data_IF_812918683620
#
_entry.id   IF_812918683620
#
_cell.length_a   1.000
_cell.length_b   1.000
_cell.length_c   1.000
_cell.angle_alpha   90.00
_cell.angle_beta   90.00
_cell.angle_gamma   90.00
#
_symmetry.space_group_name_H-M   'P 1'
#
loop_
_entity.id
_entity.type
_entity.pdbx_description
1 polymer ?
#
# COMPACT_ATOMS: atom_id res chain seq x y z
N UNK A 1 0.61 16.46 -6.13
CA UNK A 1 1.48 15.33 -6.55
C UNK A 1 0.65 14.11 -6.02
N UNK A 2 0.82 13.84 -4.85
CA UNK A 2 -0.28 12.47 -4.16
C UNK A 2 -1.78 12.39 -3.93
N UNK A 3 -1.95 13.89 -4.40
CA UNK A 3 -3.70 13.82 -4.66
C UNK A 3 -4.05 13.64 -5.72
N UNK A 4 -3.35 13.81 -7.03
CA UNK A 4 -3.49 13.75 -8.21
C UNK A 4 -2.92 12.01 -8.51
N UNK A 5 -2.26 11.20 -7.94
CA UNK A 5 -1.79 10.79 -8.02
C UNK A 5 -2.57 9.60 -7.90
N UNK A 6 -3.61 9.48 -6.96
CA UNK A 6 -4.75 9.13 -6.23
C UNK A 6 -6.18 9.18 -6.84
N UNK A 7 -6.30 10.28 -7.66
CA UNK A 7 -7.27 10.63 -8.60
C UNK A 7 -7.38 10.11 -10.12
N UNK A 8 -6.04 9.25 -10.38
CA UNK A 8 -5.47 9.16 -11.62
C UNK A 8 -5.72 7.28 -11.34
N UNK A 9 -5.26 7.09 -10.18
CA UNK A 9 -5.66 5.90 -9.95
C UNK A 9 -7.32 5.55 -9.63
N UNK A 10 -7.94 6.20 -9.36
CA UNK A 10 -9.59 6.51 -9.17
C UNK A 10 -10.06 6.38 -11.08
N UNK A 11 -9.51 7.19 -11.47
CA UNK A 11 -9.69 7.01 -13.22
C UNK A 11 -9.43 6.52 -13.54
N UNK A 12 -8.43 5.66 -13.98
CA UNK A 12 -7.86 4.38 -14.37
C UNK A 12 -8.62 3.20 -13.98
N UNK A 13 -9.43 3.00 -12.77
CA UNK A 13 -9.98 1.85 -12.59
C UNK A 13 -11.00 1.68 -13.42
N UNK A 14 -11.77 0.32 -13.64
CA UNK A 14 -12.78 0.09 -14.59
C UNK A 14 -13.94 0.26 -13.97
N UNK A 15 -14.14 0.25 -12.67
CA UNK A 15 -15.10 0.03 -11.64
C UNK A 15 -15.63 1.63 -10.86
N UNK A 16 -14.22 2.21 -10.26
CA UNK A 16 -14.61 3.38 -9.65
C UNK A 16 -14.72 4.64 -10.50
N UNK A 17 -14.24 4.21 -12.13
CA UNK A 17 -14.48 5.60 -12.68
C UNK A 17 -15.71 5.50 -13.04
N UNK A 18 -16.37 5.09 -12.75
CA UNK A 18 -17.96 4.63 -12.99
C UNK A 18 -19.09 4.80 -11.86
N UNK A 19 -18.27 5.04 -10.77
CA UNK A 19 -18.83 5.60 -9.56
C UNK A 19 -19.53 7.04 -9.72
N UNK A 20 -21.00 7.11 -9.48
CA UNK A 20 -21.66 8.11 -9.27
C UNK A 20 -20.98 8.94 -8.03
N UNK A 21 -20.72 8.63 -7.44
CA UNK A 21 -19.81 9.27 -5.97
C UNK A 21 -18.67 10.11 -6.83
N UNK A 22 -17.92 9.01 -7.55
CA UNK A 22 -16.82 10.36 -8.56
C UNK A 22 -17.11 10.73 -8.88
N UNK A 23 -17.84 10.75 -10.00
CA UNK A 23 -18.89 11.66 -10.98
C UNK A 23 -19.27 12.93 -10.18
N UNK A 24 -19.99 12.40 -9.10
CA UNK A 24 -20.59 13.98 -7.85
C UNK A 24 -19.67 14.61 -7.41
N UNK A 25 -18.52 13.76 -7.34
CA UNK A 25 -17.30 14.73 -6.61
C UNK A 25 -16.60 15.31 -7.53
N UNK A 26 -16.86 15.15 -8.59
CA UNK A 26 -15.65 15.95 -9.85
C UNK A 26 -16.87 17.15 -10.16
N UNK A 27 -17.92 17.03 -10.11
CA UNK A 27 -18.85 18.13 -10.82
C UNK A 27 -19.73 18.49 -9.66
N UNK A 28 -19.82 18.68 -8.81
CA UNK A 28 -20.83 19.28 -7.68
C UNK A 28 -19.92 20.05 -7.16
N UNK A 29 -20.02 21.73 -7.22
CA UNK A 29 -19.92 22.71 -6.22
C UNK A 29 -20.04 22.74 -4.96
N UNK A 30 -20.82 22.27 -4.40
CA UNK A 30 -21.66 21.92 -2.68
C UNK A 30 -21.21 20.42 -2.21
N UNK A 31 -20.30 19.49 -2.26
CA UNK A 31 -19.84 18.17 -1.93
C UNK A 31 -20.48 18.15 -0.52
N UNK A 32 -20.31 19.00 0.41
CA UNK A 32 -21.07 19.08 1.80
C UNK A 32 -21.98 18.37 1.43
N UNK A 33 -22.82 18.91 1.03
CA UNK A 33 -24.45 18.43 1.12
C UNK A 33 -24.25 17.16 0.14
N UNK A 34 -23.86 16.91 -0.60
CA UNK A 34 -23.98 15.58 -1.39
C UNK A 34 -23.72 14.44 -0.46
N UNK A 35 -22.42 14.42 0.14
CA UNK A 35 -22.26 13.49 1.22
C UNK A 35 -22.83 13.14 2.26
N UNK A 36 -23.51 14.30 2.89
CA UNK A 36 -24.79 13.87 4.03
C UNK A 36 -25.75 13.30 3.15
N UNK A 37 -26.30 13.36 1.78
CA UNK A 37 -26.71 12.70 1.52
C UNK A 37 -26.67 11.20 1.05
N UNK A 38 -25.55 10.96 0.84
CA UNK A 38 -24.96 9.47 1.30
C UNK A 38 -24.36 8.89 2.28
N UNK A 39 -24.15 9.52 3.38
CA UNK A 39 -24.09 9.25 4.49
C UNK A 39 -25.47 8.38 5.28
N UNK A 40 -26.11 8.48 4.68
CA UNK A 40 -27.55 7.96 4.94
C UNK A 40 -27.77 7.02 4.11
N UNK A 41 -27.23 6.23 3.20
CA UNK A 41 -27.93 5.36 2.05
C UNK A 41 -26.45 4.09 2.13
N UNK A 42 -26.67 3.27 2.24
CA UNK A 42 -25.67 2.36 2.47
C UNK A 42 -25.53 2.27 0.86
N UNK A 43 -24.46 2.02 0.76
CA UNK A 43 -23.37 2.03 -0.90
C UNK A 43 -23.98 0.41 -2.29
N UNK A 44 -24.98 1.30 -2.37
CA UNK A 44 -25.52 0.13 -3.63
C UNK A 44 -24.63 0.46 -4.74
N UNK A 45 -23.72 -0.30 -5.47
CA UNK A 45 -23.39 -0.14 -6.82
C UNK A 45 -24.91 -0.37 -7.61
N UNK A 46 -24.86 0.83 -8.60
CA UNK A 46 -25.87 0.96 -9.47
C UNK A 46 -25.17 0.83 -11.12
N UNK A 47 -24.94 -0.17 -11.62
CA UNK A 47 -25.04 -1.09 -12.40
C UNK A 47 -25.64 -2.12 -13.11
N UNK A 48 -27.15 -1.82 -13.60
CA UNK A 48 -28.10 -2.93 -13.76
C UNK A 48 -27.65 -3.47 -15.05
N UNK A 49 -28.25 -4.95 -15.28
CA UNK A 49 -29.76 -5.20 -14.95
C UNK A 49 -29.39 -6.70 -13.92
N UNK A 50 -29.95 -7.02 -12.80
CA UNK A 50 -30.13 -8.54 -12.13
C UNK A 50 -29.45 -8.91 -11.79
N UNK A 51 -28.86 -8.77 -10.19
CA UNK A 51 -28.26 -9.32 -9.46
C UNK A 51 -28.89 -8.44 -8.25
N UNK A 52 -29.58 -9.83 -7.47
CA UNK A 52 -30.65 -9.87 -6.77
C UNK A 52 -30.52 -8.92 -5.59
N UNK A 53 -30.69 -7.92 -4.88
CA UNK A 53 -30.48 -7.23 -3.68
C UNK A 53 -30.18 -8.08 -2.68
N UNK A 54 -29.03 -8.03 -1.94
CA UNK A 54 -29.10 -8.44 -0.55
C UNK A 54 -29.91 -7.99 0.13
N UNK A 55 -31.35 -8.42 1.38
CA UNK A 55 -31.73 -8.00 2.33
C UNK A 55 -30.70 -6.67 3.39
N UNK A 56 -31.24 -5.70 3.73
CA UNK A 56 -30.04 -4.86 4.52
C UNK A 56 -29.63 -5.39 6.06
N UNK A 57 -28.73 -5.25 5.61
CA UNK A 57 -27.85 -5.68 7.09
C UNK A 57 -28.95 -4.95 8.16
N UNK A 58 -29.22 -5.60 9.13
CA UNK A 58 -30.05 -5.09 10.37
C UNK A 58 -29.14 -4.30 11.11
N UNK A 59 -29.30 -2.88 11.49
CA UNK A 59 -27.98 -2.59 12.57
C UNK A 59 -27.94 -3.09 14.04
N UNK A 60 -27.05 -4.67 13.86
CA UNK A 60 -26.56 -4.74 15.22
C UNK A 60 -25.63 -4.08 15.83
N UNK A 61 -25.64 -3.82 17.16
CA UNK A 61 -24.99 -2.52 17.77
C UNK A 61 -23.65 -2.49 17.64
N UNK A 62 -22.64 -1.61 17.04
CA UNK A 62 -21.12 -1.09 17.34
C UNK A 62 -20.72 -1.94 18.47
N UNK A 63 -21.29 -2.75 19.43
CA UNK A 63 -20.89 -3.21 20.41
C UNK A 63 -20.32 -4.51 20.60
N UNK A 64 -21.36 -5.07 19.81
CA UNK A 64 -21.86 -6.71 19.01
C UNK A 64 -20.65 -6.94 17.99
N UNK A 65 -20.49 -5.71 16.99
CA UNK A 65 -20.00 -5.83 16.01
C UNK A 65 -18.22 -6.07 16.42
N UNK A 66 -17.91 -5.32 17.50
CA UNK A 66 -16.79 -5.11 17.71
C UNK A 66 -16.45 -6.69 18.42
N UNK A 67 -17.31 -6.63 19.33
CA UNK A 67 -17.84 -8.78 19.95
C UNK A 67 -16.97 -9.67 18.96
N UNK A 68 -17.53 -9.63 17.65
CA UNK A 68 -17.49 -10.45 16.91
C UNK A 68 -15.69 -10.10 16.61
N UNK A 69 -15.32 -8.92 16.34
CA UNK A 69 -14.12 -8.26 15.86
C UNK A 69 -12.64 -9.03 16.58
N UNK A 70 -13.17 -9.28 17.82
CA UNK A 70 -12.41 -9.82 18.99
C UNK A 70 -12.20 -11.19 18.99
N UNK A 71 -13.36 -11.65 18.88
CA UNK A 71 -13.82 -13.26 18.42
C UNK A 71 -12.92 -14.04 17.57
N UNK A 72 -13.10 -12.93 16.47
CA UNK A 72 -12.39 -13.33 14.85
C UNK A 72 -10.85 -13.07 14.94
N UNK A 73 -10.24 -11.84 15.92
CA UNK A 73 -9.34 -11.70 15.88
C UNK A 73 -8.21 -12.45 16.04
N UNK A 74 -8.24 -13.66 16.67
CA UNK A 74 -7.79 -14.94 17.03
C UNK A 74 -7.64 -16.34 16.60
N UNK A 75 -8.56 -16.10 15.34
CA UNK A 75 -8.96 -17.09 14.46
C UNK A 75 -8.65 -17.10 13.27
N UNK A 76 -7.51 -17.90 12.96
CA UNK A 76 -6.95 -18.44 11.64
C UNK A 76 -7.43 -19.24 10.67
N UNK A 77 -7.89 -18.76 10.06
CA UNK A 77 -8.58 -19.40 8.40
C UNK A 77 -8.11 -20.83 8.68
N UNK A 78 -9.08 -21.85 8.86
CA UNK A 78 -8.66 -23.10 8.39
C UNK A 78 -8.31 -23.65 7.56
N UNK A 79 -8.90 -22.98 6.20
CA UNK A 79 -8.23 -23.15 4.81
C UNK A 79 -7.68 -22.36 4.16
N UNK A 80 -6.51 -21.61 4.19
CA UNK A 80 -6.48 -20.19 3.34
C UNK A 80 -6.03 -21.24 2.29
N UNK A 81 -6.87 -20.22 1.01
CA UNK A 81 -6.21 -20.79 -0.65
C UNK A 81 -4.96 -19.84 -0.57
N UNK A 82 -4.24 -21.08 -1.08
CA UNK A 82 -2.47 -21.12 -1.71
C UNK A 82 -2.39 -20.15 -3.01
N UNK A 83 -3.43 -19.87 -3.25
CA UNK A 83 -3.09 -18.28 -4.31
C UNK A 83 -2.95 -17.06 -3.50
N UNK A 84 -3.99 -16.86 -2.39
CA UNK A 84 -4.25 -15.95 -1.51
C UNK A 84 -3.22 -15.36 -1.00
N UNK A 85 -2.15 -16.58 -0.53
CA UNK A 85 -1.32 -16.71 0.45
C UNK A 85 -0.36 -15.97 -0.25
N UNK A 86 0.24 -16.76 -1.73
CA UNK A 86 1.23 -16.65 -2.67
C UNK A 86 1.16 -15.10 -3.13
N UNK A 87 -0.06 -14.19 -2.72
CA UNK A 87 -0.34 -12.79 -3.15
C UNK A 87 0.05 -12.31 -2.48
N UNK A 88 -0.41 -12.35 -0.89
CA UNK A 88 0.37 -11.71 0.56
C UNK A 88 1.79 -12.15 0.84
N UNK A 89 2.69 -12.95 0.52
CA UNK A 89 4.05 -12.90 0.57
C UNK A 89 4.50 -12.06 -0.28
N UNK A 90 4.03 -11.91 -2.11
CA UNK A 90 4.53 -10.59 -3.06
C UNK A 90 4.25 -9.84 -2.66
N UNK A 91 2.79 -9.79 -1.75
CA UNK A 91 2.90 -8.01 -1.26
C UNK A 91 4.09 -7.65 -0.05
N UNK A 92 4.36 -8.81 0.80
CA UNK A 92 5.03 -8.51 2.10
C UNK A 92 6.64 -8.25 1.54
N UNK A 93 7.30 -9.21 0.75
CA UNK A 93 8.32 -8.68 -0.20
C UNK A 93 8.54 -7.44 -0.92
N UNK A 94 7.09 -7.01 -1.41
CA UNK A 94 6.73 -5.80 -2.53
C UNK A 94 7.20 -4.35 -1.31
N UNK A 95 6.65 -4.59 0.11
CA UNK A 95 6.75 -3.84 0.74
C UNK A 95 8.32 -3.67 1.80
N UNK A 96 8.80 -4.61 1.84
CA UNK A 96 10.16 -4.58 1.87
C UNK A 96 11.71 -4.21 0.88
N UNK A 97 10.68 -4.65 -0.39
CA UNK A 97 11.59 -3.47 -1.72
C UNK A 97 11.56 -2.32 -1.62
N UNK A 98 10.67 -1.88 -1.24
CA UNK A 98 9.64 -0.37 -1.59
C UNK A 98 10.34 0.24 -0.36
N UNK A 99 10.39 -0.30 0.82
CA UNK A 99 11.55 0.43 2.14
C UNK A 99 12.49 0.57 1.96
N UNK A 100 13.12 -0.87 0.95
CA UNK A 100 14.97 -0.69 0.56
C UNK A 100 15.06 0.75 -0.29
N UNK A 101 14.04 0.58 -1.33
CA UNK A 101 14.33 2.04 -2.16
C UNK A 101 13.93 3.12 -1.61
N UNK A 102 13.17 3.17 -1.26
CA UNK A 102 12.87 4.50 -0.16
C UNK A 102 14.46 4.72 0.94
N UNK A 103 14.95 3.93 1.57
CA UNK A 103 15.74 4.18 2.43
C UNK A 103 17.05 4.87 1.43
N UNK A 104 17.58 4.39 -0.15
CA UNK A 104 18.31 4.64 -0.92
C UNK A 104 18.08 5.80 -1.66
N UNK A 105 16.75 6.28 -1.60
CA UNK A 105 16.47 7.40 -2.13
C UNK A 105 16.60 8.69 -1.44
N UNK A 106 16.12 8.25 0.59
CA UNK A 106 16.64 9.75 1.15
C UNK A 106 17.78 9.65 1.75
N UNK A 107 18.83 8.42 1.39
CA UNK A 107 20.42 8.64 1.30
C UNK A 107 20.80 9.32 0.68
N UNK A 108 20.44 9.24 -0.63
CA UNK A 108 21.19 10.44 -2.04
C UNK A 108 20.61 11.28 -1.62
N UNK A 109 19.31 11.85 -1.05
CA UNK A 109 18.91 13.55 -0.35
C UNK A 109 19.56 13.94 0.13
N UNK A 110 20.30 13.22 1.45
CA UNK A 110 20.79 13.37 2.34
C UNK A 110 22.32 14.02 2.18
N UNK A 111 22.77 13.23 0.68
CA UNK A 111 24.12 13.68 0.51
C UNK A 111 24.53 14.98 -0.14
N UNK A 112 23.42 15.24 -0.96
CA UNK A 112 23.56 16.17 -2.16
C UNK A 112 22.85 17.75 -1.10
N UNK A 113 22.18 17.19 -0.19
CA UNK A 113 21.59 19.00 0.68
C UNK A 113 22.80 19.26 1.58
N UNK A 114 24.21 18.71 1.80
CA UNK A 114 24.50 19.11 2.45
C UNK A 114 24.35 19.02 4.76
N UNK A 115 23.12 18.78 4.44
CA UNK A 115 22.44 18.61 5.68
C UNK A 115 23.45 17.53 6.75
N UNK A 116 24.24 17.33 6.75
CA UNK A 116 25.02 15.99 7.49
C UNK A 116 25.06 16.05 8.79
N UNK A 117 24.26 17.30 9.22
CA UNK A 117 23.71 17.25 10.96
C UNK A 117 22.75 16.49 11.83
N UNK A 118 21.69 16.00 10.55
CA UNK A 118 20.37 15.89 10.92
C UNK A 118 20.41 14.00 11.25
N UNK A 119 21.08 13.24 10.13
CA UNK A 119 21.03 12.11 10.51
C UNK A 119 22.08 11.17 11.20
N UNK A 120 22.94 11.37 11.88
CA UNK A 120 23.62 10.60 12.74
C UNK A 120 23.37 9.24 13.28
N UNK A 121 21.63 9.08 13.37
CA UNK A 121 21.26 8.02 14.05
C UNK A 121 20.50 7.39 12.89
N UNK A 122 20.41 7.44 11.94
CA UNK A 122 19.55 6.36 10.64
C UNK A 122 20.93 5.66 10.11
N UNK A 123 21.90 6.66 9.83
CA UNK A 123 23.40 5.61 9.53
C UNK A 123 23.67 4.09 10.22
N UNK A 124 23.67 4.18 11.61
CA UNK A 124 23.36 3.14 12.13
C UNK A 124 22.82 1.51 12.02
N UNK A 125 21.68 2.21 11.45
CA UNK A 125 20.90 1.09 10.85
C UNK A 125 20.68 0.68 10.03
N UNK A 126 21.42 1.10 8.85
CA UNK A 126 21.17 1.35 7.52
C UNK A 126 22.15 0.05 7.04
N UNK A 127 22.03 -0.84 6.64
CA UNK A 127 22.30 -2.25 6.09
C UNK A 127 23.25 -1.74 4.64
N UNK A 128 24.49 -1.67 5.09
CA UNK A 128 25.33 -1.29 3.88
C UNK A 128 25.20 -2.19 2.36
N UNK A 129 24.39 -0.98 1.62
CA UNK A 129 23.84 -1.85 0.42
C UNK A 129 24.78 -0.96 -0.95
N UNK A 130 26.20 -1.01 -0.92
CA UNK A 130 27.10 -0.99 -1.63
C UNK A 130 27.15 -0.02 -3.08
N UNK A 131 25.79 0.88 -2.44
CA UNK A 131 26.08 2.44 -3.12
C UNK A 131 26.78 3.59 -3.41
N UNK A 132 27.31 3.70 -4.49
CA UNK A 132 28.54 4.50 -3.92
C UNK A 132 28.93 5.32 -3.23
N UNK A 133 29.78 5.65 -2.48
CA UNK A 133 30.15 6.19 -0.80
C UNK A 133 30.47 8.09 -1.05
N UNK A 134 30.58 8.15 -2.62
CA UNK A 134 30.99 9.97 -3.16
C UNK A 134 30.27 10.45 -4.13
N UNK A 135 29.81 11.90 -3.18
CA UNK A 135 29.26 13.01 -3.83
C UNK A 135 29.87 13.69 -4.62
N UNK A 136 29.42 13.49 -6.08
CA UNK A 136 30.27 13.76 -7.17
C UNK A 136 30.09 15.03 -7.30
N UNK A 137 28.82 15.99 -6.87
CA UNK A 137 28.87 17.35 -6.97
C UNK A 137 29.90 18.30 -5.72
N UNK A 138 30.01 17.15 -4.92
CA UNK A 138 31.28 18.01 -4.10
C UNK A 138 32.72 17.61 -4.55
N UNK A 139 32.95 16.81 -5.62
CA UNK A 139 33.84 16.07 -5.76
C UNK A 139 34.20 17.32 -6.91
N UNK A 140 33.46 17.90 -8.01
CA UNK A 140 33.47 18.70 -8.96
C UNK A 140 33.72 19.94 -7.70
N UNK A 141 33.31 20.37 -7.29
CA UNK A 141 33.50 21.36 -6.68
C UNK A 141 34.86 21.47 -5.43
N UNK A 142 35.49 20.53 -5.41
CA UNK A 142 36.70 20.91 -4.84
C UNK A 142 37.89 20.33 -6.08
N UNK A 143 37.49 20.11 -7.04
CA UNK A 143 38.24 20.54 -8.36
C UNK A 143 38.29 21.67 -9.13
N UNK A 144 36.91 22.83 -8.76
CA UNK A 144 37.04 23.64 -9.38
C UNK A 144 37.79 24.44 -8.38
N UNK A 145 37.67 23.88 -7.10
CA UNK A 145 38.54 25.21 -6.24
C UNK A 145 39.57 24.91 -6.35
N UNK A 146 40.44 23.89 -6.94
CA UNK A 146 41.94 23.49 -7.36
C UNK A 146 42.12 24.07 -8.15
N UNK A 147 41.57 24.26 -9.26
CA UNK A 147 41.81 25.09 -10.65
C UNK A 147 41.88 26.43 -10.34
N UNK A 148 40.73 26.95 -9.33
CA UNK A 148 40.92 28.28 -8.83
C UNK A 148 41.97 28.74 -8.66
N UNK A 149 42.86 27.75 -7.31
CA UNK A 149 43.90 28.12 -6.54
C UNK A 149 45.57 27.93 -7.78
N UNK A 150 45.07 27.40 -8.53
CA UNK A 150 46.35 27.07 -9.63
C UNK A 150 46.01 28.23 -10.68
N UNK A 151 45.08 29.20 -10.93
CA UNK A 151 45.08 30.14 -11.56
C UNK A 151 45.64 31.09 -10.98
N UNK A 152 45.65 31.04 -9.69
CA UNK A 152 46.15 32.05 -8.80
C UNK A 152 48.08 31.67 -9.18
N UNK A 153 48.38 30.57 -9.08
CA UNK A 153 49.89 30.69 -9.04
C UNK A 153 50.42 30.93 -10.21
N UNK A 154 49.39 30.35 -11.58
CA UNK A 154 49.75 30.51 -12.48
C UNK A 154 49.31 31.58 -13.47
N UNK A 155 50.05 32.63 -13.64
CA UNK A 155 49.41 33.97 -14.83
C UNK A 155 49.77 33.76 -16.11
N UNK A 156 50.31 32.52 -16.41
CA UNK A 156 50.56 32.34 -18.19
C UNK A 156 48.63 31.81 -18.49
N UNK A 157 48.17 30.78 -17.71
CA UNK A 157 47.08 30.24 -18.00
C UNK A 157 45.90 30.80 -17.02
N UNK A 158 45.71 31.42 -16.00
CA UNK A 158 45.07 32.38 -14.77
C UNK A 158 43.37 32.18 -15.53
N UNK A 159 42.98 33.10 -17.55
CA UNK A 159 41.91 32.88 -17.46
C UNK A 159 41.40 31.43 -18.40
N UNK A 160 42.16 30.76 -18.33
CA UNK A 160 42.03 29.25 -18.91
C UNK A 160 41.29 28.48 -17.72
N UNK A 161 42.15 28.49 -16.63
CA UNK A 161 42.13 27.47 -15.73
C UNK A 161 40.76 28.01 -15.16
N UNK A 162 40.83 29.22 -14.56
CA UNK A 162 39.31 30.23 -14.21
C UNK A 162 37.96 29.27 -15.05
N UNK A 163 38.22 29.61 -16.05
CA UNK A 163 37.41 29.14 -16.58
C UNK A 163 36.46 27.63 -17.01
N UNK A 164 37.64 26.67 -17.09
CA UNK A 164 37.59 25.27 -16.27
C UNK A 164 36.71 25.41 -14.68
N UNK A 165 37.49 25.75 -13.86
CA UNK A 165 37.05 26.11 -12.77
C UNK A 165 35.49 25.98 -12.10
N UNK A 166 35.11 27.57 -13.38
CA UNK A 166 33.62 28.01 -13.77
C UNK A 166 32.66 26.61 -13.96
N UNK A 167 33.03 25.92 -15.37
CA UNK A 167 32.24 25.23 -15.85
C UNK A 167 32.42 24.03 -15.02
N UNK A 168 33.45 23.53 -13.82
CA UNK A 168 33.26 22.37 -13.02
C UNK A 168 32.08 22.67 -12.43
N UNK A 169 32.42 24.02 -11.65
CA UNK A 169 31.48 24.45 -10.63
C UNK A 169 30.09 24.35 -11.11
N UNK A 170 29.55 24.82 -12.25
CA UNK A 170 28.27 25.05 -12.89
C UNK A 170 27.74 23.11 -13.35
N UNK A 171 28.56 22.30 -13.47
CA UNK A 171 28.08 20.87 -13.22
C UNK A 171 27.82 20.62 -12.06
N UNK A 172 28.58 21.18 -11.00
CA UNK A 172 27.93 20.66 -9.64
C UNK A 172 26.72 20.91 -9.74
N UNK A 173 26.54 22.64 -9.90
CA UNK A 173 25.11 23.43 -9.42
C UNK A 173 24.38 22.51 -10.17
N UNK A 174 24.28 21.96 -11.62
CA UNK A 174 23.28 21.33 -12.06
C UNK A 174 23.43 19.62 -11.84
N UNK A 175 23.98 19.14 -11.24
CA UNK A 175 23.90 17.43 -10.53
C UNK A 175 23.43 17.86 -9.28
N UNK A 176 23.46 18.82 -8.23
CA UNK A 176 22.92 19.11 -6.98
C UNK A 176 20.94 19.29 -7.65
N UNK A 177 20.76 20.24 -8.20
CA UNK A 177 19.60 20.39 -8.90
C UNK A 177 18.64 19.35 -9.47
N UNK A 178 19.28 18.86 -10.13
CA UNK A 178 19.05 17.46 -10.78
C UNK A 178 18.98 16.29 -9.26
N UNK A 179 20.16 16.21 -8.97
CA UNK A 179 19.60 15.22 -7.69
C UNK A 179 18.26 15.60 -6.51
N UNK A 180 18.01 17.34 -6.46
CA UNK A 180 17.15 17.42 -5.68
C UNK A 180 16.03 16.78 -6.07
N UNK A 181 15.15 17.69 -7.38
CA UNK A 181 14.35 17.52 -7.91
C UNK A 181 13.85 15.92 -7.94
N UNK A 182 14.66 15.76 -8.95
CA UNK A 182 14.61 13.89 -9.24
C UNK A 182 14.03 12.93 -7.69
N UNK A 183 15.10 13.14 -6.88
CA UNK A 183 15.21 12.41 -5.80
C UNK A 183 13.71 12.67 -4.89
N UNK A 184 12.93 13.94 -4.96
CA UNK A 184 12.01 14.46 -4.19
C UNK A 184 10.85 14.02 -5.09
N UNK A 185 10.47 13.80 -6.39
CA UNK A 185 9.62 13.11 -7.07
C UNK A 185 9.67 11.89 -6.97
N UNK A 186 10.32 11.19 -6.93
CA UNK A 186 10.61 9.75 -6.43
C UNK A 186 10.09 9.08 -5.52
N UNK A 187 11.03 10.09 -4.68
CA UNK A 187 10.57 9.89 -2.84
C UNK A 187 8.67 10.32 -2.91
N UNK A 188 8.04 11.20 -3.20
CA UNK A 188 6.79 11.38 -3.60
C UNK A 188 5.86 9.90 -4.04
N UNK A 189 6.23 9.57 -5.47
CA UNK A 189 5.90 8.52 -5.77
C UNK A 189 5.94 7.55 -4.91
N UNK A 190 6.87 7.34 -4.55
CA UNK A 190 7.22 5.56 -3.79
C UNK A 190 6.56 5.72 -2.31
N UNK A 191 6.09 7.04 -1.89
CA UNK A 191 5.46 7.28 -0.71
C UNK A 191 3.58 6.82 -1.12
N UNK A 192 3.49 7.42 -2.34
CA UNK A 192 2.53 6.76 -2.99
C UNK A 192 1.74 5.71 -3.36
N UNK A 193 3.07 4.87 -4.11
CA UNK A 193 2.65 3.47 -3.97
C UNK A 193 3.02 2.64 -2.36
N UNK A 194 3.27 3.19 -1.32
CA UNK A 194 3.16 2.51 -0.44
C UNK A 194 2.17 2.76 0.01
N UNK A 195 0.84 3.66 -0.03
CA UNK A 195 -0.52 3.70 0.56
C UNK A 195 -0.77 2.80 -0.35
N UNK A 196 -1.08 2.57 -1.48
CA UNK A 196 -1.78 2.18 -2.76
C UNK A 196 -1.64 0.37 -2.59
N UNK A 197 -0.17 -0.16 -1.51
CA UNK A 197 0.16 -1.50 -1.14
C UNK A 197 -0.80 -1.83 0.28
N UNK A 198 -0.66 -0.52 0.63
CA UNK A 198 -1.56 -0.86 1.93
C UNK A 198 -3.01 -1.41 1.58
N UNK A 199 -3.32 -0.50 0.92
CA UNK A 199 -5.08 -0.57 0.47
C UNK A 199 -5.08 -1.64 0.16
N UNK A 200 -4.12 -2.34 -0.59
CA UNK A 200 -4.47 -3.93 -1.55
C UNK A 200 -4.54 -5.01 -0.14
N UNK A 201 -3.27 -4.85 0.61
CA UNK A 201 -3.50 -5.80 1.74
C UNK A 201 -4.46 -5.47 2.76
N UNK A 202 -5.26 -4.82 2.74
CA UNK A 202 -6.39 -4.30 3.89
C UNK A 202 -7.20 -5.09 2.72
N UNK A 203 -7.20 -4.75 1.69
CA UNK A 203 -8.78 -5.88 0.62
C UNK A 203 -8.87 -7.30 0.95
N UNK A 204 -7.10 -7.83 1.14
CA UNK A 204 -7.00 -9.05 1.73
C UNK A 204 -7.28 -9.09 2.86
N UNK A 205 -7.34 -8.56 3.93
CA UNK A 205 -7.65 -8.61 5.24
C UNK A 205 -8.82 -8.80 5.12
N UNK A 206 -10.09 -8.05 4.71
CA UNK A 206 -11.50 -7.83 4.85
C UNK A 206 -11.90 -9.46 4.39
N UNK A 207 -10.92 -9.76 2.98
CA UNK A 207 -11.55 -11.13 2.29
C UNK A 207 -11.26 -12.13 3.64
N UNK A 208 -10.48 -12.10 4.34
CA UNK A 208 -10.18 -13.04 5.66
C UNK A 208 -10.79 -12.86 6.51
N UNK A 209 -11.69 -11.74 6.70
CA UNK A 209 -12.52 -11.46 7.84
C UNK A 209 -13.85 -12.30 7.16
N UNK A 210 -14.29 -11.97 5.63
CA UNK A 210 -15.22 -12.69 5.26
C UNK A 210 -15.36 -14.44 5.08
N UNK A 211 -14.19 -14.45 5.12
CA UNK A 211 -13.94 -16.31 5.13
C UNK A 211 -13.71 -16.95 6.67
N UNK A 212 -13.97 -16.05 7.41
CA UNK A 212 -13.71 -16.11 8.83
C UNK A 212 -15.61 -16.27 9.28
N UNK A 213 -15.91 -15.21 8.51
CA UNK A 213 -17.45 -15.01 8.95
C UNK A 213 -18.24 -16.37 8.99
N UNK A 214 -17.75 -16.76 7.78
CA UNK A 214 -18.04 -17.82 7.39
C UNK A 214 -18.47 -19.36 7.94
N UNK A 215 -16.72 -19.38 8.54
CA UNK A 215 -16.17 -20.47 8.97
C UNK A 215 -17.00 -20.18 10.10
N UNK A 216 -16.85 -19.22 11.27
CA UNK A 216 -17.85 -19.21 12.30
C UNK A 216 -19.37 -19.47 12.08
N UNK A 217 -20.01 -19.22 11.10
CA UNK A 217 -21.32 -19.40 11.18
C UNK A 217 -21.52 -20.80 10.88
N UNK A 218 -20.66 -21.92 10.32
CA UNK A 218 -20.53 -23.05 10.04
C UNK A 218 -20.22 -23.84 11.28
N UNK A 219 -19.63 -23.51 12.20
CA UNK A 219 -19.41 -23.71 13.34
C UNK A 219 -20.46 -23.71 14.60
N UNK A 220 -21.27 -22.54 14.35
CA UNK A 220 -22.24 -22.15 15.07
C UNK A 220 -23.46 -23.19 14.45
N UNK A 221 -23.62 -23.62 13.16
CA UNK A 221 -24.60 -24.69 12.86
C UNK A 221 -23.74 -25.63 13.14
N UNK A 222 -22.95 -26.39 13.21
CA UNK A 222 -22.32 -27.58 13.67
C UNK A 222 -22.77 -27.66 15.24
N UNK A 223 -22.43 -26.99 16.02
CA UNK A 223 -22.79 -27.05 17.70
C UNK A 223 -24.41 -26.95 17.56
N UNK A 224 -25.25 -26.47 16.88
CA UNK A 224 -26.61 -26.52 17.26
C UNK A 224 -27.37 -27.86 16.59
N UNK A 225 -26.89 -28.34 15.50
CA UNK A 225 -27.37 -29.82 14.97
C UNK A 225 -26.93 -30.93 15.80
N UNK A 226 -25.46 -30.63 16.56
CA UNK A 226 -24.90 -31.71 17.90
C UNK A 226 -25.84 -31.15 19.18
N UNK A 227 -26.36 -30.40 19.09
CA UNK A 227 -27.17 -30.45 20.44
C UNK A 227 -28.65 -30.76 20.12
N UNK A 228 -28.74 -30.52 19.22
CA UNK A 228 -30.28 -30.69 18.45
C UNK A 228 -30.25 -32.87 18.50
N UNK A 229 -29.09 -33.35 17.81
CA UNK A 229 -28.57 -34.73 17.92
C UNK A 229 -29.10 -35.03 19.26
N UNK A 230 -28.07 -34.42 20.82
CA UNK A 230 -28.15 -34.79 21.42
C UNK A 230 -29.68 -34.61 22.34
N UNK A 231 -29.96 -33.88 22.37
CA UNK A 231 -31.91 -33.92 22.83
C UNK A 231 -32.54 -35.28 21.90
N UNK A 232 -32.25 -35.81 20.74
CA UNK A 232 -33.05 -36.96 19.96
C UNK A 232 -32.53 -37.43 20.80
N UNK A 233 -31.36 -37.93 20.09
CA UNK A 233 -30.38 -39.27 21.33
C UNK A 233 -31.17 -39.68 23.26
N UNK A 234 -31.24 -38.76 23.38
CA UNK A 234 -32.20 -38.70 25.25
C UNK A 234 -33.48 -38.95 24.93
N UNK A 235 -34.15 -38.94 23.77
CA UNK A 235 -35.31 -39.23 23.19
C UNK A 235 -35.33 -40.64 23.25
N UNK A 236 -34.75 -41.18 22.11
CA UNK A 236 -34.67 -42.82 22.02
C UNK A 236 -34.35 -43.20 23.24
N UNK A 237 -33.40 -43.12 23.82
CA UNK A 237 -33.38 -43.46 24.99
C UNK A 237 -34.11 -43.33 26.43
N UNK A 238 -35.03 -42.99 26.02
CA UNK A 238 -36.41 -42.74 26.92
C UNK A 238 -37.71 -43.68 26.34
N UNK A 239 -37.72 -44.27 25.14
CA UNK A 239 -38.67 -44.82 24.53
C UNK A 239 -38.46 -45.75 24.43
N UNK A 240 -37.57 -46.98 24.92
CA UNK A 240 -37.20 -48.32 24.54
C UNK A 240 -36.90 -48.75 25.90
N UNK A 241 -37.54 -48.96 27.05
CA UNK A 241 -37.45 -49.79 28.71
C UNK A 241 -38.04 -50.99 27.63
N UNK A 242 -36.20 -51.35 27.40
CA UNK A 242 -36.49 -52.76 27.36
C UNK A 242 -35.83 -53.27 29.24
N UNK A 243 -36.48 -54.32 29.85
CA UNK A 243 -36.82 -54.28 30.74
C UNK A 243 -35.54 -55.28 31.52
N UNK A 244 -34.42 -54.07 31.55
CA UNK A 244 -32.91 -55.17 31.62
C UNK A 244 -31.81 -54.09 31.66
N UNK A 245 -31.56 -52.81 31.14
CA UNK A 245 -30.63 -51.44 30.98
C UNK A 245 -30.57 -50.78 32.27
N UNK A 246 -30.16 -51.05 33.87
CA UNK A 246 -30.06 -50.01 34.46
C UNK A 246 -29.05 -48.88 34.54
N UNK A 247 -28.63 -48.15 34.12
CA UNK A 247 -27.73 -47.36 34.49
C UNK A 247 -28.05 -45.72 34.62
N UNK A 248 -28.13 -45.70 35.93
CA UNK A 248 -27.94 -44.34 36.71
C UNK A 248 -29.42 -44.47 37.73
N UNK A 249 -28.95 -44.38 38.66
CA UNK A 249 -28.87 -43.88 39.64
C UNK A 249 -30.37 -44.52 40.93
N UNK A 250 -30.10 -44.91 42.19
CA UNK A 250 -30.89 -45.85 43.03
C UNK A 250 -32.06 -45.13 43.27
N UNK A 251 -32.58 -45.28 44.14
CA UNK A 251 -33.93 -45.46 44.69
C UNK A 251 -34.66 -43.84 44.38
N UNK A 252 -34.26 -42.68 44.92
CA UNK A 252 -34.42 -41.61 44.73
C UNK A 252 -34.74 -40.98 43.49
N UNK A 253 -34.49 -41.65 42.21
CA UNK A 253 -34.46 -41.37 40.45
C UNK A 253 -35.87 -42.19 40.56
N UNK A 254 -36.52 -43.34 40.95
CA UNK A 254 -37.16 -43.96 41.22
C UNK A 254 -39.16 -43.28 41.44
N UNK A 255 -38.35 -42.37 43.03
CA UNK A 255 -39.30 -41.85 43.96
C UNK A 255 -39.74 -40.44 43.12
N UNK A 256 -38.36 -39.78 42.66
CA UNK A 256 -38.76 -38.68 41.87
C UNK A 256 -39.49 -39.23 40.43
N UNK A 257 -39.36 -39.89 39.59
CA UNK A 257 -40.11 -39.99 38.57
C UNK A 257 -41.75 -40.56 38.77
N UNK A 258 -41.94 -41.21 39.91
CA UNK A 258 -43.34 -41.01 40.19
C UNK A 258 -43.61 -40.02 40.78
N UNK A 259 -42.92 -39.50 41.54
CA UNK A 259 -43.47 -37.83 41.89
C UNK A 259 -43.98 -37.16 40.83
N UNK A 260 -42.81 -37.21 39.59
CA UNK A 260 -43.06 -36.21 38.30
C UNK A 260 -43.84 -37.17 37.66
N UNK A 261 -44.59 -38.37 37.19
CA UNK A 261 -45.78 -38.88 37.01
C UNK A 261 -46.85 -38.23 37.64
N UNK A 262 -47.02 -38.27 38.72
CA UNK A 262 -48.10 -37.59 39.43
C UNK A 262 -48.50 -35.95 39.24
N UNK A 263 -47.28 -34.91 39.23
CA UNK A 263 -47.13 -33.44 39.18
C UNK A 263 -47.14 -32.93 37.61
N UNK A 264 -47.05 -34.08 36.48
CA UNK A 264 -47.98 -33.93 35.22
C UNK A 264 -47.22 -32.33 34.40
N UNK A 265 -46.11 -32.15 35.25
CA UNK A 265 -45.77 -30.77 34.95
C UNK A 265 -44.92 -31.33 33.01
N UNK A 266 -45.23 -31.02 32.08
CA UNK A 266 -44.78 -30.93 30.47
C UNK A 266 -43.19 -30.78 30.11
N UNK A 267 -42.58 -31.66 30.81
CA UNK A 267 -41.23 -32.00 30.32
C UNK A 267 -40.76 -32.69 29.02
N UNK A 268 -41.99 -33.53 28.40
CA UNK A 268 -41.99 -34.00 26.97
C UNK A 268 -42.53 -32.50 26.29
N UNK A 269 -42.99 -31.94 26.74
CA UNK A 269 -43.97 -30.94 26.09
C UNK A 269 -42.40 -29.23 26.05
N UNK A 270 -42.09 -29.23 27.03
CA UNK A 270 -40.84 -28.26 27.02
C UNK A 270 -39.66 -28.71 26.29
N UNK A 271 -39.19 -29.67 26.04
CA UNK A 271 -38.40 -30.58 24.98
C UNK A 271 -38.75 -30.65 23.52
N UNK A 272 -39.85 -31.03 23.31
CA UNK A 272 -40.55 -30.79 22.14
C UNK A 272 -40.65 -29.19 21.66
N UNK A 273 -40.99 -28.10 22.32
CA UNK A 273 -40.84 -26.85 21.88
C UNK A 273 -38.74 -26.17 22.16
N UNK A 274 -38.22 -26.75 23.05
CA UNK A 274 -36.25 -26.63 22.99
C UNK A 274 -35.89 -27.43 21.72
N UNK A 275 -36.87 -28.63 21.12
CA UNK A 275 -36.59 -29.45 19.81
C UNK A 275 -37.07 -28.49 18.62
N UNK A 276 -38.28 -27.99 18.75
CA UNK A 276 -38.74 -26.47 17.44
C UNK A 276 -38.20 -25.56 17.63
N UNK A 277 -37.25 -24.88 18.97
CA UNK A 277 -36.70 -23.89 18.41
C UNK A 277 -34.92 -24.31 18.22
N UNK A 278 -34.90 -24.93 18.24
CA UNK A 278 -33.56 -25.63 17.75
C UNK A 278 -33.59 -26.04 16.66
N UNK A 279 -34.43 -26.21 15.81
CA UNK A 279 -34.58 -26.68 14.32
C UNK A 279 -35.13 -25.41 13.49
N UNK A 280 -36.19 -24.30 14.37
CA UNK A 280 -36.04 -23.05 13.49
C UNK A 280 -34.75 -22.24 13.45
N UNK A 281 -33.62 -22.39 14.52
CA UNK A 281 -32.69 -21.97 14.42
C UNK A 281 -31.91 -22.72 13.50
N UNK A 282 -31.90 -23.83 13.36
CA UNK A 282 -30.74 -24.55 12.50
C UNK A 282 -31.23 -23.84 11.10
N UNK A 283 -32.53 -24.10 10.68
CA UNK A 283 -33.35 -23.40 9.53
C UNK A 283 -32.58 -21.77 9.14
N UNK A 284 -32.51 -21.06 10.17
CA UNK A 284 -32.19 -19.96 9.61
C UNK A 284 -30.94 -19.94 10.01
N UNK A 285 -30.22 -20.06 10.44
CA UNK A 285 -28.50 -20.48 10.44
C UNK A 285 -27.80 -21.42 9.07
N UNK A 286 -29.11 -22.31 8.25
CA UNK A 286 -28.32 -23.02 7.15
C UNK A 286 -28.37 -22.35 5.97
N UNK A 287 -29.86 -21.14 6.20
CA UNK A 287 -29.91 -19.70 5.10
C UNK A 287 -28.76 -19.06 5.15
N UNK A 288 -28.37 -18.75 6.94
CA UNK A 288 -27.65 -17.68 6.50
C UNK A 288 -25.64 -18.29 6.67
N UNK A 289 -25.95 -19.21 6.74
CA UNK A 289 -24.69 -20.06 5.62
C UNK A 289 -24.32 -19.97 4.73
N UNK A 290 -25.56 -20.17 3.86
CA UNK A 290 -25.82 -20.77 2.20
C UNK A 290 -25.50 -19.02 1.77
N UNK A 291 -26.44 -17.76 2.42
CA UNK A 291 -25.80 -16.20 2.03
C UNK A 291 -24.53 -16.41 2.26
N UNK A 292 -23.80 -16.25 3.60
CA UNK A 292 -22.51 -16.08 3.94
C UNK A 292 -21.54 -16.74 2.89
N UNK A 293 -21.58 -18.00 2.25
CA UNK A 293 -21.15 -18.96 1.44
C UNK A 293 -21.13 -17.95 0.35
N UNK A 294 -22.01 -17.78 -0.52
CA UNK A 294 -22.10 -16.89 -1.60
C UNK A 294 -21.69 -15.57 -1.89
N UNK A 295 -21.51 -14.90 -0.41
CA UNK A 295 -20.93 -13.70 -0.21
C UNK A 295 -19.73 -14.20 -0.45
N UNK A 296 -19.04 -14.70 0.48
CA UNK A 296 -17.13 -15.26 0.22
C UNK A 296 -17.28 -15.69 -0.92
N UNK A 297 -17.92 -16.24 -1.83
CA UNK A 297 -17.76 -16.54 -2.99
C UNK A 297 -17.55 -15.74 -4.29
N UNK A 298 -18.53 -14.70 -3.86
CA UNK A 298 -18.48 -13.52 -5.06
C UNK A 298 -17.46 -12.36 -4.84
N UNK A 299 -16.85 -12.22 -3.24
CA UNK A 299 -15.89 -11.56 -2.95
C UNK A 299 -14.21 -11.97 -3.03
N UNK A 300 -13.93 -13.09 -2.61
CA UNK A 300 -13.10 -13.97 -3.85
C UNK A 300 -13.06 -14.01 -5.02
N UNK A 301 -13.68 -14.19 -5.82
CA UNK A 301 -14.09 -13.43 -7.10
C UNK A 301 -13.50 -11.80 -7.33
N UNK A 302 -14.12 -11.21 -6.74
CA UNK A 302 -14.01 -9.87 -6.74
C UNK A 302 -12.19 -9.62 -6.80
N UNK A 303 -11.80 -10.21 -5.34
CA UNK A 303 -10.44 -9.72 -4.99
C UNK A 303 -9.35 -10.29 -6.31
N UNK A 304 -10.21 -11.48 -6.71
CA UNK A 304 -8.82 -11.73 -8.21
C UNK A 304 -9.01 -10.53 -9.03
N UNK A 305 -10.11 -10.37 -9.25
CA UNK A 305 -9.90 -9.25 -10.17
C UNK A 305 -9.84 -7.68 -9.85
N UNK A 306 -9.77 -7.42 -8.37
CA UNK A 306 -8.68 -6.32 -7.98
C UNK A 306 -7.63 -6.32 -8.04
N UNK A 307 -7.41 -8.09 -7.77
CA UNK A 307 -5.27 -7.85 -7.77
C UNK A 307 -5.24 -8.08 -9.10
N UNK A 308 -5.58 -8.34 -10.40
CA UNK A 308 -5.28 -8.08 -11.69
C UNK A 308 -5.51 -6.48 -11.72
N UNK A 309 -5.89 -5.73 -11.56
CA UNK A 309 -6.10 -4.09 -11.48
C UNK A 309 -4.87 -3.75 -11.20
N UNK A 310 -4.84 -4.09 -9.58
CA UNK A 310 -3.63 -3.57 -8.99
C UNK A 310 -2.04 -3.83 -9.60
N UNK A 311 -1.81 -5.01 -10.31
CA UNK A 311 -1.16 -5.37 -10.85
C UNK A 311 -0.44 -4.39 -12.01
N UNK A 312 -1.44 -4.20 -12.68
CA UNK A 312 -1.74 -3.83 -14.00
C UNK A 312 -0.99 -1.96 -13.38
N UNK A 313 -1.84 -1.47 -12.21
CA UNK A 313 -1.61 -0.24 -11.91
C UNK A 313 -0.55 0.06 -11.24
N UNK A 314 0.05 -1.30 -10.58
CA UNK A 314 1.43 -1.09 -10.08
C UNK A 314 2.74 -0.90 -11.56
N UNK A 315 2.66 -2.16 -12.37
CA UNK A 315 3.69 -2.10 -13.38
C UNK A 315 3.53 -0.64 -14.43
N UNK A 316 2.67 0.11 -14.14
CA UNK A 316 2.44 1.37 -15.30
C UNK A 316 3.21 2.34 -13.99
N UNK A 317 3.02 2.72 -12.72
CA UNK A 317 3.83 3.16 -11.93
C UNK A 317 5.12 3.11 -11.48
N UNK A 318 5.43 1.84 -11.67
CA UNK A 318 6.84 1.80 -11.99
C UNK A 318 7.47 1.67 -13.34
N UNK A 319 6.81 2.07 -14.19
CA UNK A 319 7.32 2.23 -15.60
C UNK A 319 7.46 3.87 -15.40
N UNK A 320 6.73 4.68 -14.80
CA UNK A 320 6.16 5.97 -14.90
C UNK A 320 7.63 6.46 -13.56
N UNK A 321 7.50 5.11 -12.77
CA UNK A 321 8.57 6.01 -11.95
C UNK A 321 10.47 6.29 -12.48
N UNK A 322 10.26 4.62 -13.57
CA UNK A 322 11.20 4.64 -14.28
C UNK A 322 11.94 5.88 -15.36
N UNK A 323 10.51 5.74 -15.75
CA UNK A 323 10.88 6.98 -16.86
C UNK A 323 10.95 8.72 -16.21
N UNK A 324 10.99 8.92 -15.24
CA UNK A 324 11.14 10.09 -14.66
C UNK A 324 12.56 10.02 -14.05
N UNK A 325 13.18 9.08 -13.96
CA UNK A 325 14.33 8.99 -13.32
C UNK A 325 15.47 9.22 -14.84
N UNK A 326 14.78 8.21 -16.17
CA UNK A 326 15.70 8.13 -17.25
C UNK A 326 15.56 9.47 -17.76
N UNK A 327 14.51 10.17 -17.32
CA UNK A 327 14.41 11.25 -18.66
C UNK A 327 15.05 12.73 -17.96
N UNK A 328 14.76 12.71 -16.78
CA UNK A 328 15.56 13.74 -15.81
C UNK A 328 17.67 13.13 -16.63
N UNK A 329 17.41 12.32 -16.13
CA UNK A 329 19.24 11.81 -16.30
C UNK A 329 19.87 12.27 -17.82
N UNK A 330 18.67 12.10 -18.53
CA UNK A 330 18.71 12.68 -19.87
C UNK A 330 18.91 14.43 -19.72
N UNK A 331 18.44 14.68 -19.62
CA UNK A 331 18.22 16.14 -19.31
C UNK A 331 19.68 16.83 -18.40
N UNK A 332 19.79 16.13 -17.73
CA UNK A 332 21.32 15.99 -16.70
C UNK A 332 22.62 16.24 -18.13
N UNK A 333 22.49 15.14 -18.47
CA UNK A 333 23.52 15.22 -19.15
C UNK A 333 23.60 15.96 -20.39
N UNK A 334 22.32 15.85 -21.26
CA UNK A 334 22.44 17.43 -22.32
C UNK A 334 22.74 18.55 -22.22
N UNK A 335 22.42 19.09 -20.57
CA UNK A 335 22.86 20.20 -20.30
C UNK A 335 24.15 20.24 -19.79
N UNK A 336 24.91 19.28 -19.30
CA UNK A 336 26.13 19.10 -19.04
C UNK A 336 27.39 18.98 -20.39
N UNK A 337 26.60 18.47 -21.68
CA UNK A 337 26.97 18.69 -22.86
C UNK A 337 27.43 19.89 -23.15
N UNK A 338 26.09 20.52 -23.16
CA UNK A 338 26.33 22.08 -23.61
C UNK A 338 27.16 22.81 -22.71
N UNK A 339 27.38 22.97 -21.72
CA UNK A 339 28.51 23.29 -20.69
C UNK A 339 29.45 23.03 -20.92
N UNK A 340 30.18 21.78 -21.26
CA UNK A 340 31.58 21.86 -21.81
C UNK A 340 31.74 21.64 -23.87
N UNK A 341 30.93 21.71 -24.40
CA UNK A 341 30.61 22.82 -25.27
C UNK A 341 31.45 23.94 -25.24
N UNK A 342 30.33 24.76 -25.04
CA UNK A 342 30.70 26.02 -24.49
C UNK A 342 32.46 26.28 -23.83
N UNK A 343 32.98 25.42 -23.00
CA UNK A 343 34.18 25.66 -22.03
C UNK A 343 35.44 25.38 -23.37
N UNK A 344 34.87 24.38 -24.12
CA UNK A 344 35.84 24.14 -25.18
C UNK A 344 35.97 24.92 -26.42
N UNK A 345 34.76 26.11 -26.68
CA UNK A 345 34.68 26.85 -27.26
C UNK A 345 35.27 27.87 -27.03
N UNK A 346 35.19 28.60 -25.62
CA UNK A 346 35.70 29.43 -25.23
C UNK A 346 37.40 29.14 -24.57
N UNK A 347 37.92 27.58 -25.01
CA UNK A 347 39.43 27.38 -24.77
C UNK A 347 40.11 27.63 -25.97
N UNK A 348 39.12 27.24 -26.82
CA UNK A 348 39.92 26.84 -28.70
C UNK A 348 39.69 28.30 -28.73
N UNK A 349 38.71 29.34 -28.68
CA UNK A 349 39.32 30.91 -28.95
C UNK A 349 40.46 31.78 -28.43
N UNK A 350 41.53 31.23 -29.10
CA UNK A 350 42.54 31.97 -28.38
C UNK A 350 42.60 33.42 -27.53
N UNK A 351 43.41 33.57 -26.51
CA UNK A 351 42.72 35.17 -25.62
C UNK A 351 44.08 36.17 -26.76
N UNK A 352 43.47 36.39 -28.43
CA UNK A 352 44.16 37.56 -29.20
C UNK A 352 44.76 38.76 -28.57
N UNK A 353 44.82 38.80 -27.55
CA UNK A 353 45.59 39.86 -26.35
C UNK A 353 46.50 39.53 -26.37
N UNK A 354 47.42 38.32 -26.49
CA UNK A 354 48.49 38.16 -25.42
C UNK A 354 49.79 38.07 -27.02
N UNK A 355 48.96 38.05 -27.81
CA UNK A 355 49.88 38.30 -29.28
C UNK A 355 50.37 39.54 -30.06
N UNK A 356 49.24 40.54 -29.70
CA UNK A 356 49.31 41.90 -29.72
C UNK A 356 49.88 43.00 -29.31
N UNK A 357 50.50 42.10 -28.38
CA UNK A 357 51.43 43.29 -26.55
C UNK A 357 53.20 42.99 -27.66
N UNK A 358 53.32 42.08 -28.44
CA UNK A 358 54.74 41.36 -28.58
C UNK A 358 55.24 42.06 -29.67
N UNK A 359 54.79 42.68 -30.73
CA UNK A 359 55.16 43.78 -31.68
C UNK A 359 54.97 45.12 -31.44
N UNK A 360 55.87 45.28 -30.79
CA UNK A 360 56.57 46.78 -30.95
C UNK A 360 58.07 47.02 -31.33
N UNK A 361 58.38 47.61 -33.17
CA UNK A 361 59.26 47.33 -33.84
C UNK A 361 60.15 48.43 -33.13
N UNK A 362 60.86 48.13 -32.59
CA UNK A 362 62.39 48.80 -31.94
C UNK A 362 62.74 49.76 -33.12
N UNK A 363 63.17 51.07 -33.26
CA UNK A 363 64.13 52.37 -33.54
C UNK A 363 63.56 52.75 -35.08
N UNK A 364 63.61 53.92 -34.77
CA UNK A 364 64.53 54.85 -35.49
C UNK A 364 64.49 56.09 -35.44
N UNK A 365 66.18 56.36 -34.75
CA UNK A 365 66.15 57.55 -34.37
C UNK A 365 66.27 58.40 -35.57
N UNK A 366 65.99 59.54 -35.58
CA UNK A 366 66.57 60.88 -36.81
C UNK A 366 66.83 61.87 -36.33
N UNK A 367 67.78 62.45 -36.12
CA UNK A 367 68.01 64.04 -36.10
C UNK A 367 67.86 65.00 -37.02
N UNK A 368 67.59 66.43 -36.81
CA UNK A 368 68.15 67.62 -37.19
C UNK A 368 66.49 67.98 -38.25
N UNK A 369 66.35 69.40 -38.21
CA UNK A 369 67.34 70.99 -37.83
C UNK A 369 66.08 71.94 -37.44
#
# INVERSE_FOLDING_TARGET
>A
MELQLFLERVCRHPTLQRAKVVQQFLESSEWHIDMHSYSGQPMGVSAGPQVQALPPATQHGLMESMGDLFINAFARVRRPDPKFVAVRTKLEEQEDRQLQLERVLLRHRTHVSGTREVVAYDELYSTHLGASTEDLSTDYHDMAHAFEQLAVLESGMAGALQRVGAAMKSMAELETRFTSQVTDDLLTLTHAKQAFLQSHKALLKQRDAKQLDFEGLTDYLHTAVTERERLTSLSDAGGLSEPGAVRGTGLRGYMRSTLDRMWGVDEEQARIERLQRLDGRIDELQGAVQTAHTHAQAFNDHVELEHRVFELGRRHEAHQMLRLYVEGQMALQEQGLVLWDELLQALETPSTQALNEGIEPASSTSASV
#
